data_IF_654214292755
#
_entry.id   IF_654214292755
#
_cell.length_a   1.000
_cell.length_b   1.000
_cell.length_c   1.000
_cell.angle_alpha   90.00
_cell.angle_beta   90.00
_cell.angle_gamma   90.00
#
_symmetry.space_group_name_H-M   'P 1'
#
loop_
_entity.id
_entity.type
_entity.pdbx_description
1 polymer ?
#
# COMPACT_ATOMS: atom_id res chain seq x y z
N UNK A 1 34.64 6.78 -14.77
CA UNK A 1 33.75 6.80 -13.87
C UNK A 1 32.92 5.60 -14.43
N UNK A 2 32.79 4.57 -13.96
CA UNK A 2 31.29 3.79 -14.09
C UNK A 2 30.35 3.96 -14.42
N UNK A 3 29.34 3.87 -15.74
CA UNK A 3 27.61 4.17 -16.02
C UNK A 3 27.13 3.23 -14.40
N UNK A 4 26.05 3.88 -13.98
CA UNK A 4 25.46 3.60 -12.47
C UNK A 4 24.82 2.54 -13.61
N UNK A 5 24.19 2.36 -14.76
CA UNK A 5 23.80 1.28 -15.44
C UNK A 5 24.70 -0.12 -15.46
N UNK A 6 25.58 0.03 -16.00
CA UNK A 6 26.77 -0.68 -15.56
C UNK A 6 27.05 -1.77 -14.22
N UNK A 7 26.88 -0.57 -13.19
CA UNK A 7 26.80 -1.07 -12.07
C UNK A 7 26.08 -2.30 -11.64
N UNK A 8 25.21 -1.80 -12.03
CA UNK A 8 23.30 -2.25 -11.38
C UNK A 8 23.31 -3.05 -12.29
N UNK A 9 24.05 -3.90 -13.74
CA UNK A 9 24.00 -5.11 -14.19
C UNK A 9 24.70 -5.68 -13.51
N UNK A 10 25.79 -5.99 -12.98
CA UNK A 10 26.74 -6.38 -11.84
C UNK A 10 26.17 -6.86 -10.46
N UNK A 11 25.21 -6.06 -10.12
CA UNK A 11 24.41 -6.31 -8.50
C UNK A 11 23.19 -7.01 -8.87
N UNK A 12 22.92 -8.19 -8.43
CA UNK A 12 21.74 -8.91 -8.23
C UNK A 12 20.70 -8.47 -7.55
N UNK A 13 21.27 -7.45 -6.44
CA UNK A 13 20.68 -7.20 -5.57
C UNK A 13 19.71 -8.29 -4.38
N UNK A 14 18.70 -7.30 -3.71
CA UNK A 14 18.34 -8.77 -2.40
C UNK A 14 17.09 -9.94 -3.69
N UNK A 15 16.16 -8.79 -4.16
CA UNK A 15 15.28 -9.82 -4.99
C UNK A 15 15.73 -11.03 -5.56
N UNK A 16 16.93 -10.51 -6.68
CA UNK A 16 17.75 -11.32 -7.40
C UNK A 16 18.46 -12.68 -6.54
N UNK A 17 19.52 -12.22 -5.77
CA UNK A 17 19.81 -13.04 -4.47
C UNK A 17 18.76 -14.50 -3.89
N UNK A 18 17.40 -13.66 -3.88
CA UNK A 18 16.57 -14.26 -3.39
C UNK A 18 16.15 -15.22 -4.16
N UNK A 19 16.04 -14.98 -5.35
CA UNK A 19 15.29 -16.19 -6.62
C UNK A 19 16.35 -16.64 -7.28
N UNK A 20 17.74 -16.34 -6.81
CA UNK A 20 19.01 -17.76 -6.75
C UNK A 20 18.64 -18.56 -5.74
N UNK A 21 18.45 -18.75 -4.97
CA UNK A 21 18.21 -19.43 -3.51
C UNK A 21 17.00 -19.63 -3.28
N UNK A 22 15.84 -19.22 -3.64
CA UNK A 22 14.62 -19.54 -3.11
C UNK A 22 13.88 -20.82 -4.61
N UNK A 23 13.75 -21.82 -4.22
CA UNK A 23 13.44 -22.92 -5.16
C UNK A 23 12.29 -22.49 -5.59
N UNK A 24 11.54 -22.35 -6.48
CA UNK A 24 10.53 -21.75 -7.25
C UNK A 24 9.92 -20.67 -7.37
N UNK A 25 10.50 -19.58 -6.92
CA UNK A 25 10.19 -18.30 -6.93
C UNK A 25 10.28 -17.59 -7.46
N UNK A 26 9.22 -16.83 -8.06
CA UNK A 26 8.84 -15.99 -9.09
C UNK A 26 9.05 -14.55 -8.87
N UNK A 27 9.69 -13.61 -9.69
CA UNK A 27 9.93 -12.27 -9.53
C UNK A 27 8.37 -11.84 -10.64
N UNK A 28 7.32 -10.61 -10.58
CA UNK A 28 6.45 -10.31 -11.09
C UNK A 28 5.74 -11.56 -11.55
N UNK A 29 5.20 -12.37 -10.36
CA UNK A 29 4.14 -13.76 -11.34
C UNK A 29 2.99 -12.68 -12.20
N UNK A 30 2.50 -13.72 -12.82
CA UNK A 30 0.96 -12.92 -13.84
C UNK A 30 0.28 -13.95 -13.12
N UNK A 31 -0.62 -13.36 -12.05
CA UNK A 31 -2.02 -14.32 -11.80
C UNK A 31 -2.55 -13.91 -12.85
N UNK A 32 -4.21 -14.87 -13.36
CA UNK A 32 -5.27 -14.25 -14.39
C UNK A 32 -6.39 -15.18 -13.53
N UNK A 33 -7.28 -14.34 -14.08
CA UNK A 33 -8.69 -14.36 -13.49
C UNK A 33 -9.10 -13.55 -12.84
N UNK A 34 -10.67 -13.52 -11.63
CA UNK A 34 -10.94 -12.29 -10.78
C UNK A 34 -9.87 -12.64 -9.50
N UNK A 35 -9.68 -11.61 -8.85
CA UNK A 35 -9.12 -11.98 -7.14
C UNK A 35 -10.11 -12.69 -6.68
N UNK A 36 -8.95 -13.77 -6.06
CA UNK A 36 -9.79 -15.03 -5.26
C UNK A 36 -9.06 -15.64 -4.09
N UNK A 37 -8.96 -16.41 -3.55
CA UNK A 37 -8.05 -17.00 -2.79
C UNK A 37 -7.21 -18.43 -4.23
N UNK A 38 -7.77 -18.67 -5.10
CA UNK A 38 -7.55 -19.36 -6.28
C UNK A 38 -7.35 -18.82 -7.59
N UNK A 39 -5.97 -18.45 -7.94
CA UNK A 39 -6.29 -18.02 -9.61
C UNK A 39 -5.47 -18.67 -10.13
N UNK A 40 -5.18 -18.58 -11.69
CA UNK A 40 -4.64 -18.94 -12.38
C UNK A 40 -3.17 -18.75 -12.43
N UNK A 41 -2.03 -19.46 -12.68
CA UNK A 41 -0.56 -19.08 -12.63
C UNK A 41 -0.18 -20.29 -13.68
N UNK A 42 0.36 -20.19 -14.74
CA UNK A 42 1.20 -20.71 -15.97
C UNK A 42 0.07 -21.45 -16.60
N UNK A 43 -1.60 -21.95 -16.59
CA UNK A 43 -2.41 -22.42 -16.64
C UNK A 43 -2.99 -23.93 -16.03
N UNK A 44 -2.59 -23.13 -14.89
CA UNK A 44 -2.83 -24.40 -13.53
C UNK A 44 -3.31 -23.30 -12.81
N UNK A 45 -4.66 -23.39 -12.00
CA UNK A 45 -5.02 -22.98 -10.75
C UNK A 45 -4.21 -23.15 -9.43
N UNK A 46 -3.98 -22.22 -8.85
CA UNK A 46 -2.92 -22.09 -7.87
C UNK A 46 -4.13 -21.43 -6.64
N UNK A 47 -3.28 -22.01 -5.50
CA UNK A 47 -3.64 -21.17 -3.81
C UNK A 47 -2.44 -19.71 -3.67
N UNK A 48 -3.62 -18.73 -3.77
CA UNK A 48 -2.69 -17.42 -3.81
C UNK A 48 -2.45 -17.33 -2.24
N UNK A 49 -1.40 -16.35 -2.19
CA UNK A 49 -1.38 -16.56 -0.42
C UNK A 49 -0.78 -14.62 -0.56
N UNK A 50 -0.05 -14.24 -1.24
CA UNK A 50 0.55 -13.15 -1.60
C UNK A 50 -0.88 -11.82 -1.67
N UNK A 51 -1.70 -11.55 -2.01
CA UNK A 51 -3.13 -10.91 -2.32
C UNK A 51 -3.06 -10.26 -0.68
N UNK A 52 -3.14 -8.63 -1.13
CA UNK A 52 -4.02 -8.14 0.01
C UNK A 52 -5.43 -8.25 0.51
N UNK A 53 -5.96 -8.98 -0.23
CA UNK A 53 -7.52 -8.82 0.04
C UNK A 53 -7.80 -9.62 1.49
N UNK A 54 -7.24 -9.79 2.52
CA UNK A 54 -7.21 -10.42 3.50
C UNK A 54 -8.67 -10.68 4.12
N UNK A 55 -9.62 -9.86 3.84
CA UNK A 55 -10.96 -10.06 4.44
C UNK A 55 -11.84 -10.39 3.28
N UNK A 56 -11.25 -10.45 2.04
CA UNK A 56 -12.17 -11.04 0.59
C UNK A 56 -13.17 -10.12 0.24
N UNK A 57 -12.95 -9.16 0.99
CA UNK A 57 -13.79 -7.85 0.16
C UNK A 57 -13.80 -7.77 -1.11
N UNK A 58 -12.44 -7.71 -1.61
CA UNK A 58 -12.12 -7.07 -3.20
C UNK A 58 -13.15 -7.50 -4.38
N UNK A 59 -14.10 -8.88 -4.25
CA UNK A 59 -14.73 -9.47 -4.95
C UNK A 59 -16.16 -9.54 -4.53
N UNK A 60 -16.59 -8.73 -3.37
CA UNK A 60 -17.52 -8.77 -2.38
C UNK A 60 -18.68 -7.88 -3.29
N UNK A 61 -20.14 -8.68 -3.68
CA UNK A 61 -21.30 -8.15 -4.45
C UNK A 61 -21.53 -6.74 -4.24
N UNK A 62 -21.48 -6.43 -3.00
CA UNK A 62 -22.27 -4.96 -2.72
C UNK A 62 -21.12 -4.23 -2.70
N UNK A 63 -19.82 -4.50 -2.36
CA UNK A 63 -18.24 -3.42 -2.29
C UNK A 63 -18.10 -2.88 -4.00
N UNK A 64 -18.28 -4.13 -4.96
CA UNK A 64 -18.12 -4.23 -6.56
C UNK A 64 -19.23 -3.15 -7.31
N UNK A 65 -20.64 -3.33 -6.14
CA UNK A 65 -21.82 -2.16 -6.82
C UNK A 65 -21.98 -1.00 -6.55
N UNK A 66 -21.42 -0.94 -5.21
CA UNK A 66 -20.96 0.19 -4.60
C UNK A 66 -19.96 1.39 -5.36
N UNK A 67 -19.07 0.66 -5.72
CA UNK A 67 -17.78 1.14 -6.33
C UNK A 67 -17.88 1.53 -7.63
N UNK A 68 -19.35 0.74 -8.67
CA UNK A 68 -19.79 0.74 -9.96
C UNK A 68 -20.36 2.42 -9.86
N UNK A 69 -21.32 2.12 -8.96
CA UNK A 69 -22.13 3.09 -8.71
C UNK A 69 -21.62 5.11 -8.73
N UNK A 70 -20.77 4.90 -7.94
CA UNK A 70 -20.20 6.08 -7.18
C UNK A 70 -19.07 6.19 -8.57
N UNK A 71 -18.34 5.46 -9.27
CA UNK A 71 -18.26 6.02 -10.26
C UNK A 71 -18.62 6.39 -11.67
N UNK A 72 -19.96 5.91 -11.66
CA UNK A 72 -20.39 6.64 -12.65
C UNK A 72 -21.66 7.87 -11.80
N UNK A 73 -21.55 7.87 -10.78
CA UNK A 73 -22.09 9.00 -10.23
C UNK A 73 -21.07 10.47 -10.92
N UNK A 74 -19.81 10.11 -10.10
CA UNK A 74 -19.20 10.99 -9.47
C UNK A 74 -17.43 10.96 -10.50
N UNK A 75 -17.54 10.28 -11.71
CA UNK A 75 -16.46 9.81 -12.75
C UNK A 75 -14.90 8.86 -11.53
N UNK A 76 -14.40 8.46 -12.73
CA UNK A 76 -12.95 6.91 -12.08
C UNK A 76 -12.30 7.80 -11.25
N UNK A 77 -12.00 9.10 -11.65
CA UNK A 77 -10.67 9.44 -10.20
C UNK A 77 -10.96 10.31 -9.40
N UNK A 78 -12.55 10.74 -8.93
CA UNK A 78 -13.04 11.60 -7.59
C UNK A 78 -12.15 11.48 -6.45
N UNK A 79 -11.39 12.44 -6.09
CA UNK A 79 -10.87 13.72 -6.52
C UNK A 79 -10.00 13.82 -7.17
N UNK A 80 -9.87 14.44 -8.41
CA UNK A 80 -8.65 14.52 -9.54
C UNK A 80 -7.70 15.93 -8.12
N UNK A 81 -7.35 15.64 -7.37
CA UNK A 81 -6.72 16.74 -6.18
C UNK A 81 -6.17 16.06 -5.34
N UNK A 82 -5.25 17.40 -4.95
CA UNK A 82 -4.72 17.46 -3.18
C UNK A 82 -5.62 17.27 -2.16
N UNK A 83 -6.21 16.75 -1.17
CA UNK A 83 -6.92 16.86 0.09
C UNK A 83 -7.14 18.54 0.26
N UNK A 84 -5.82 18.69 0.94
CA UNK A 84 -5.66 20.26 1.15
C UNK A 84 -5.83 21.21 0.00
N UNK A 85 -5.86 21.43 -1.20
CA UNK A 85 -6.43 22.19 -2.39
C UNK A 85 -7.74 22.55 -2.93
N UNK A 86 -7.95 20.63 -3.67
CA UNK A 86 -9.65 20.55 -4.42
C UNK A 86 -10.04 19.23 -4.31
N UNK A 87 -9.29 18.65 -3.44
CA UNK A 87 -9.32 16.97 -3.54
C UNK A 87 -10.15 16.49 -2.29
N UNK A 88 -10.59 17.26 -1.02
CA UNK A 88 -11.54 16.77 0.16
C UNK A 88 -13.11 17.08 -0.93
N UNK A 89 -13.87 15.57 -0.29
CA UNK A 89 -15.12 15.57 -0.69
C UNK A 89 -15.82 15.66 0.79
N UNK A 90 -16.83 15.67 0.81
CA UNK A 90 -18.33 15.41 1.92
C UNK A 90 -17.93 13.43 2.58
N UNK A 91 -17.68 12.67 0.80
CA UNK A 91 -17.14 11.02 0.74
C UNK A 91 -15.90 10.84 2.08
N UNK A 92 -15.01 11.37 1.47
CA UNK A 92 -13.60 11.61 2.83
C UNK A 92 -14.32 11.60 4.32
N UNK A 93 -14.54 13.37 4.73
CA UNK A 93 -15.40 13.49 6.10
C UNK A 93 -16.26 12.47 6.47
N UNK A 94 -17.17 12.12 5.58
CA UNK A 94 -18.45 10.93 6.09
C UNK A 94 -16.98 9.35 6.25
N UNK A 95 -16.37 8.91 5.52
CA UNK A 95 -15.61 8.00 6.05
C UNK A 95 -14.64 8.03 7.40
N UNK A 96 -13.97 8.85 7.53
CA UNK A 96 -13.38 9.84 8.33
C UNK A 96 -13.89 9.40 9.92
N UNK A 97 -15.04 9.99 10.10
CA UNK A 97 -15.90 9.79 11.25
C UNK A 97 -16.67 8.17 11.68
N UNK A 98 -17.26 7.81 10.62
CA UNK A 98 -17.01 6.16 10.41
C UNK A 98 -16.03 5.44 11.04
N UNK A 99 -15.05 5.61 10.26
CA UNK A 99 -13.73 5.00 10.78
C UNK A 99 -13.43 5.70 12.51
N UNK A 100 -13.41 6.71 12.68
CA UNK A 100 -12.96 7.41 14.08
C UNK A 100 -14.32 6.58 14.86
N UNK A 101 -15.53 6.47 14.94
CA UNK A 101 -16.39 5.91 15.75
C UNK A 101 -16.24 4.44 15.17
N UNK A 102 -15.78 3.63 14.55
CA UNK A 102 -15.86 2.22 14.70
C UNK A 102 -14.46 1.65 15.41
N UNK A 103 -13.60 2.62 15.52
CA UNK A 103 -11.90 2.54 16.10
C UNK A 103 -12.05 3.29 17.25
N UNK A 104 -13.31 3.77 17.89
CA UNK A 104 -13.71 4.48 19.47
C UNK A 104 -12.20 5.42 19.63
N UNK A 105 -11.97 6.12 18.46
CA UNK A 105 -11.00 6.82 18.58
C UNK A 105 -12.02 8.72 18.43
N UNK A 106 -10.96 9.94 18.95
CA UNK A 106 -12.21 10.77 18.98
C UNK A 106 -11.88 11.56 17.20
N UNK A 107 -10.74 11.33 16.46
CA UNK A 107 -11.01 11.46 14.84
C UNK A 107 -10.17 10.67 14.05
N UNK A 108 -10.24 10.67 13.31
CA UNK A 108 -9.55 9.75 11.77
C UNK A 108 -8.79 10.87 10.68
N UNK A 109 -7.74 10.69 10.10
CA UNK A 109 -7.24 11.72 9.16
C UNK A 109 -7.11 10.29 7.46
N UNK A 110 -7.88 10.03 7.19
CA UNK A 110 -7.73 9.30 5.52
C UNK A 110 -6.72 10.19 5.01
N UNK A 111 -5.69 9.45 4.29
CA UNK A 111 -4.62 8.91 3.70
C UNK A 111 -4.63 8.09 2.65
N UNK A 112 -4.34 8.70 1.00
CA UNK A 112 -4.50 7.98 -0.04
C UNK A 112 -3.68 6.52 -0.15
N UNK A 113 -2.56 6.35 0.20
CA UNK A 113 -1.02 5.82 0.36
C UNK A 113 -0.53 5.56 1.83
N UNK A 114 -0.89 4.68 2.34
CA UNK A 114 -0.51 3.80 2.99
C UNK A 114 1.52 3.88 3.51
N UNK A 115 2.01 3.74 2.73
CA UNK A 115 3.57 3.87 2.47
C UNK A 115 3.93 5.34 3.07
N UNK A 116 3.69 6.01 2.12
CA UNK A 116 3.66 8.06 2.16
C UNK A 116 2.67 8.44 2.91
N UNK A 117 1.36 7.64 3.85
CA UNK A 117 1.03 8.00 4.97
C UNK A 117 1.81 7.95 6.46
N UNK A 118 2.36 6.94 6.19
CA UNK A 118 3.10 6.26 7.73
C UNK A 118 4.75 6.96 7.59
N UNK A 119 5.18 7.59 6.64
CA UNK A 119 6.49 8.34 6.37
C UNK A 119 6.31 9.37 6.58
N UNK A 120 4.96 10.33 6.02
CA UNK A 120 4.86 11.35 6.70
C UNK A 120 4.20 11.84 8.30
N UNK A 121 3.63 10.57 8.32
CA UNK A 121 3.27 10.76 9.96
C UNK A 121 4.24 10.78 10.70
N UNK A 122 5.72 10.00 10.59
CA UNK A 122 7.04 9.44 11.32
C UNK A 122 7.68 11.04 11.66
N UNK A 123 7.44 11.51 10.54
CA UNK A 123 8.17 12.84 9.85
C UNK A 123 7.54 14.16 10.80
N UNK A 124 6.23 14.49 10.74
CA UNK A 124 5.21 15.03 10.90
C UNK A 124 4.88 14.95 12.55
N UNK A 125 5.15 14.42 13.50
CA UNK A 125 4.86 13.73 14.96
C UNK A 125 6.63 14.12 15.43
N UNK A 126 7.42 13.38 14.85
CA UNK A 126 8.78 13.27 15.68
C UNK A 126 9.70 14.73 15.34
N UNK A 127 10.21 14.78 16.32
CA UNK A 127 11.42 16.12 16.22
C UNK A 127 12.85 15.32 16.14
N UNK A 128 13.45 16.00 15.87
CA UNK A 128 15.40 15.31 16.41
C UNK A 128 15.62 15.44 17.51
N UNK A 129 14.92 15.75 18.51
CA UNK A 129 14.74 16.08 19.97
C UNK A 129 14.19 14.16 20.85
N UNK A 130 13.44 13.69 19.54
CA UNK A 130 12.60 12.39 19.97
C UNK A 130 13.63 11.22 19.69
N UNK A 131 12.88 10.38 20.70
CA UNK A 131 13.67 8.79 20.78
C UNK A 131 12.57 8.08 19.89
N UNK A 132 12.97 7.28 18.87
CA UNK A 132 12.02 6.38 18.14
C UNK A 132 12.14 5.00 18.65
N UNK A 133 11.57 4.00 18.94
CA UNK A 133 11.67 2.93 19.22
C UNK A 133 10.92 1.74 18.82
N UNK A 134 11.19 1.15 17.51
CA UNK A 134 10.46 0.41 16.20
C UNK A 134 11.29 -1.13 16.57
N UNK A 135 10.60 -1.95 15.83
CA UNK A 135 10.59 -3.56 15.98
C UNK A 135 11.74 -3.54 14.37
N UNK A 136 12.78 -4.14 14.35
CA UNK A 136 13.52 -4.28 13.20
C UNK A 136 13.22 -5.23 12.35
N UNK A 137 11.46 -5.78 12.33
CA UNK A 137 11.22 -6.26 11.08
C UNK A 137 9.68 -5.65 10.41
N UNK A 138 10.05 -4.25 11.20
CA UNK A 138 9.16 -3.34 10.50
C UNK A 138 9.19 -2.81 9.19
N UNK A 139 7.57 -2.93 8.89
CA UNK A 139 7.80 -2.31 7.62
C UNK A 139 8.36 -1.81 7.35
N UNK A 140 8.80 -1.55 5.73
CA UNK A 140 9.76 -0.61 4.92
C UNK A 140 9.63 1.02 5.13
N UNK A 141 8.51 1.25 4.75
CA UNK A 141 7.63 2.55 5.21
C UNK A 141 8.29 2.80 6.88
N UNK A 142 7.64 2.32 7.53
CA UNK A 142 8.61 2.99 8.93
C UNK A 142 10.05 3.29 8.89
N UNK A 143 10.60 2.15 8.27
CA UNK A 143 12.27 2.33 8.26
C UNK A 143 12.49 3.80 8.00
N UNK A 144 12.06 3.99 6.26
CA UNK A 144 12.03 4.79 5.32
C UNK A 144 12.07 5.91 6.34
N UNK A 145 10.61 6.13 6.90
CA UNK A 145 10.11 7.39 7.90
C UNK A 145 11.24 7.89 9.32
N UNK A 146 11.59 7.06 9.18
CA UNK A 146 13.11 6.50 10.52
C UNK A 146 14.25 7.30 9.82
N UNK A 147 14.58 7.04 8.62
CA UNK A 147 15.94 7.19 8.13
C UNK A 147 15.38 9.39 7.30
N UNK A 148 14.44 9.38 7.12
CA UNK A 148 14.17 10.97 7.01
C UNK A 148 14.43 11.92 8.36
N UNK A 149 14.22 11.59 9.16
CA UNK A 149 14.00 12.07 10.75
C UNK A 149 15.61 12.53 10.80
N UNK A 150 15.57 13.65 11.55
CA UNK A 150 16.68 14.50 11.70
C UNK A 150 17.22 13.43 13.21
N UNK A 151 16.73 12.88 13.69
CA UNK A 151 17.24 12.53 15.02
C UNK A 151 17.79 11.27 15.24
#
# INVERSE_FOLDING_TARGET
MADIFERLLKHYGPIGQHRKRAHGYFAFPKLEGEISSRMNFRGKEMIVWSLNNYLGLGNHPEVRKTDAEAAAKYGLALPMGARMMSGNTDLHEQLERELAAFEKKEDCILLNYGYQGMVSLIDSLCSRHDVIVYDGESHACIIDGLRLHPG
#
